data_IF_863177677659
#
_entry.id   IF_863177677659
#
_cell.length_a   1.000
_cell.length_b   1.000
_cell.length_c   1.000
_cell.angle_alpha   90.00
_cell.angle_beta   90.00
_cell.angle_gamma   90.00
#
_symmetry.space_group_name_H-M   'P 1'
#
loop_
_entity.id
_entity.type
_entity.pdbx_description
1 polymer ?
#
# COMPACT_ATOMS: atom_id res chain seq x y z
N UNK A 1 -25.28 -29.05 -0.64
CA UNK A 1 -24.24 -28.37 0.33
C UNK A 1 -22.96 -28.34 1.03
N UNK A 2 -22.80 -27.36 0.85
CA UNK A 2 -21.09 -27.31 0.57
C UNK A 2 -20.85 -26.98 2.17
N UNK A 3 -20.23 -27.88 2.44
CA UNK A 3 -20.08 -27.86 4.38
C UNK A 3 -18.80 -27.03 4.07
N UNK A 4 -18.24 -25.56 4.55
CA UNK A 4 -17.34 -24.62 4.24
C UNK A 4 -15.99 -25.05 5.26
N UNK A 5 -16.35 -26.00 5.99
CA UNK A 5 -14.81 -27.21 6.29
C UNK A 5 -13.62 -27.25 5.79
N UNK A 6 -12.35 -26.72 5.76
CA UNK A 6 -11.28 -27.36 5.49
C UNK A 6 -10.41 -27.89 6.33
N UNK A 7 -9.51 -28.69 5.95
CA UNK A 7 -8.23 -29.40 6.62
C UNK A 7 -7.12 -28.33 6.55
N UNK A 8 -7.02 -28.02 5.13
CA UNK A 8 -5.84 -27.40 4.80
C UNK A 8 -6.14 -26.20 3.61
N UNK A 9 -5.46 -25.13 3.10
CA UNK A 9 -6.16 -24.14 2.73
C UNK A 9 -5.82 -24.46 1.35
N UNK A 10 -5.49 -25.63 0.97
CA UNK A 10 -5.96 -26.62 -0.97
C UNK A 10 -6.85 -26.82 -0.85
N UNK A 11 -7.97 -26.97 0.25
CA UNK A 11 -9.32 -27.52 -0.13
C UNK A 11 -9.99 -25.90 0.14
N UNK A 12 -9.65 -25.01 0.14
CA UNK A 12 -10.24 -23.80 -0.25
C UNK A 12 -9.99 -23.01 -1.41
N UNK A 13 -11.23 -22.30 -1.88
CA UNK A 13 -11.12 -21.70 -3.33
C UNK A 13 -9.82 -21.02 -3.19
N UNK A 14 -9.20 -20.95 -4.57
CA UNK A 14 -8.11 -19.72 -4.99
C UNK A 14 -8.56 -18.11 -3.94
N UNK A 15 -7.58 -17.91 -3.44
CA UNK A 15 -7.94 -16.39 -2.59
C UNK A 15 -8.34 -16.61 -1.04
N UNK A 16 -8.46 -18.18 -0.51
CA UNK A 16 -9.19 -18.22 0.65
C UNK A 16 -7.94 -19.27 1.42
N UNK A 17 -7.64 -18.83 2.50
CA UNK A 17 -6.47 -20.08 3.39
C UNK A 17 -7.72 -20.97 5.02
N UNK A 18 -7.47 -21.98 4.73
CA UNK A 18 -8.17 -22.72 5.90
C UNK A 18 -7.39 -21.96 7.13
N UNK A 19 -8.65 -21.33 8.13
CA UNK A 19 -8.52 -20.96 9.73
C UNK A 19 -9.64 -21.58 10.76
N UNK A 20 -9.07 -22.80 11.45
CA UNK A 20 -10.27 -23.47 12.45
C UNK A 20 -11.61 -24.13 11.95
N UNK A 21 -11.15 -24.88 11.07
CA UNK A 21 -11.54 -25.89 9.81
C UNK A 21 -12.64 -25.11 9.66
N UNK A 22 -12.49 -24.19 8.71
CA UNK A 22 -13.28 -22.93 7.62
C UNK A 22 -12.40 -22.47 6.73
N UNK A 23 -13.04 -22.64 5.81
CA UNK A 23 -12.29 -21.38 4.24
C UNK A 23 -12.44 -19.96 4.83
N UNK A 24 -11.80 -19.23 5.35
CA UNK A 24 -11.94 -18.02 5.55
C UNK A 24 -11.28 -17.42 4.38
N UNK A 25 -11.39 -16.22 3.89
CA UNK A 25 -10.29 -15.35 3.25
C UNK A 25 -9.45 -15.34 4.20
N UNK A 26 -8.27 -14.84 3.55
CA UNK A 26 -6.88 -14.72 4.60
C UNK A 26 -7.27 -13.72 5.89
N UNK A 27 -7.06 -14.37 7.05
CA UNK A 27 -7.06 -13.22 8.25
C UNK A 27 -6.55 -11.86 8.09
N UNK A 28 -5.20 -12.01 7.29
CA UNK A 28 -4.77 -11.07 6.62
C UNK A 28 -5.73 -9.60 6.27
N UNK A 29 -6.90 -8.97 7.49
CA UNK A 29 -6.96 -7.34 6.52
C UNK A 29 -5.76 -7.10 6.44
N UNK A 30 -5.66 -7.16 5.12
CA UNK A 30 -4.75 -6.27 4.33
C UNK A 30 -5.00 -4.88 4.09
N UNK A 31 -4.36 -4.08 4.52
CA UNK A 31 -4.85 -2.25 4.56
C UNK A 31 -4.67 -1.81 3.20
N UNK A 32 -6.01 -1.88 2.92
CA UNK A 32 -6.48 -0.68 1.80
C UNK A 32 -5.98 0.43 2.24
N UNK A 33 -6.33 1.64 1.21
CA UNK A 33 -5.36 3.25 1.60
C UNK A 33 -6.72 3.38 2.36
N UNK A 34 -6.04 4.29 2.85
CA UNK A 34 -7.22 5.19 4.14
C UNK A 34 -7.01 4.56 5.52
N UNK A 35 -6.47 3.02 5.69
CA UNK A 35 -6.64 2.54 6.79
C UNK A 35 -5.96 3.45 7.69
N UNK A 36 -6.02 3.87 9.10
CA UNK A 36 -4.76 4.21 10.17
C UNK A 36 -4.01 3.15 10.87
N UNK A 37 -4.45 1.84 10.30
CA UNK A 37 -3.55 0.87 10.43
C UNK A 37 -1.37 1.30 10.11
N UNK A 38 -0.63 0.71 10.94
CA UNK A 38 0.59 0.97 10.95
C UNK A 38 0.89 -0.80 9.97
N UNK A 39 2.10 0.00 8.96
CA UNK A 39 2.14 -1.33 7.80
C UNK A 39 3.63 -1.54 8.27
N UNK A 40 3.84 -2.89 8.83
CA UNK A 40 5.54 -3.32 8.59
C UNK A 40 5.89 -3.99 7.48
N UNK A 41 5.01 -4.14 6.48
CA UNK A 41 5.56 -4.86 5.33
C UNK A 41 4.53 -4.81 4.43
N UNK A 42 5.15 -4.76 2.66
CA UNK A 42 4.25 -4.95 1.86
C UNK A 42 3.25 -5.98 1.97
N UNK A 43 3.45 -7.21 2.84
CA UNK A 43 2.30 -8.27 2.67
C UNK A 43 1.30 -8.27 3.38
N UNK A 44 1.28 -6.93 4.03
CA UNK A 44 0.47 -6.39 4.75
C UNK A 44 -0.38 -5.19 4.23
N UNK A 45 -0.31 -4.70 2.76
CA UNK A 45 -1.10 -3.76 1.68
C UNK A 45 -1.74 -4.75 0.93
N UNK A 46 -3.21 -4.39 1.02
CA UNK A 46 -4.20 -4.79 0.04
C UNK A 46 -3.26 -4.76 -1.53
N UNK A 47 -3.29 -5.99 -2.69
CA UNK A 47 -3.08 -5.56 -3.72
C UNK A 47 -1.63 -5.57 -3.97
N UNK A 48 -1.36 -3.95 -5.17
CA UNK A 48 -0.21 -3.41 -5.29
C UNK A 48 0.16 -2.59 -4.72
N UNK A 49 -0.47 -2.16 -3.28
CA UNK A 49 0.26 -1.16 -2.44
C UNK A 49 1.44 -1.72 -1.88
N UNK A 50 2.05 -0.74 -1.58
CA UNK A 50 3.27 -0.67 -1.01
C UNK A 50 3.50 0.13 0.50
N UNK A 51 4.13 -0.96 1.67
CA UNK A 51 4.17 -0.25 2.52
C UNK A 51 4.96 0.90 2.58
N UNK A 52 5.06 1.76 2.90
CA UNK A 52 5.83 3.25 2.99
C UNK A 52 5.33 4.16 3.67
N UNK A 53 5.93 5.53 4.09
CA UNK A 53 5.67 6.83 4.80
C UNK A 53 4.35 7.33 4.33
N UNK A 54 3.39 7.30 4.96
CA UNK A 54 1.95 8.30 4.80
C UNK A 54 2.06 9.14 5.38
N UNK A 55 2.16 10.94 5.14
CA UNK A 55 2.05 11.65 6.31
C UNK A 55 2.79 11.22 7.84
N UNK A 56 4.15 11.27 7.50
CA UNK A 56 4.83 10.63 8.74
C UNK A 56 4.31 9.36 9.38
N UNK A 57 3.50 8.09 8.78
CA UNK A 57 3.79 7.03 9.79
C UNK A 57 4.50 5.74 8.35
N UNK A 58 3.90 4.76 8.57
CA UNK A 58 4.46 3.64 7.95
C UNK A 58 2.58 3.20 7.59
N UNK A 59 2.16 2.98 6.24
CA UNK A 59 0.96 2.72 5.91
C UNK A 59 1.02 2.39 4.49
N UNK A 60 -0.10 1.36 4.08
CA UNK A 60 -0.15 0.89 2.92
C UNK A 60 -0.92 1.92 1.79
N UNK A 61 -0.16 2.51 1.19
CA UNK A 61 -0.24 3.72 0.34
C UNK A 61 0.39 3.09 -1.46
N UNK A 62 -0.20 3.74 -2.48
CA UNK A 62 0.39 3.54 -3.50
C UNK A 62 1.46 4.52 -4.39
N UNK A 63 2.10 3.55 -4.62
CA UNK A 63 3.39 3.88 -5.26
C UNK A 63 3.67 4.63 -6.34
N UNK A 64 4.58 5.69 -6.63
CA UNK A 64 4.45 6.25 -8.05
C UNK A 64 4.00 5.37 -9.19
N UNK A 65 3.23 6.30 -9.68
CA UNK A 65 2.58 5.40 -10.92
C UNK A 65 1.21 4.51 -10.65
N UNK A 66 0.82 4.18 -9.29
CA UNK A 66 0.00 3.56 -9.05
C UNK A 66 -1.34 4.64 -9.02
N UNK A 67 -2.62 3.92 -9.23
CA UNK A 67 -3.96 4.49 -9.18
C UNK A 67 -4.51 4.80 -7.63
N UNK A 68 -4.52 6.12 -7.76
CA UNK A 68 -5.25 7.05 -6.75
C UNK A 68 -6.60 7.77 -7.15
N UNK A 69 -7.48 8.20 -6.28
CA UNK A 69 -8.39 9.17 -6.34
C UNK A 69 -8.08 10.30 -5.52
N UNK A 70 -7.33 10.22 -4.19
CA UNK A 70 -7.12 11.26 -3.46
C UNK A 70 -5.42 11.50 -3.75
N UNK A 71 -4.76 12.69 -3.46
CA UNK A 71 -3.17 12.52 -2.98
C UNK A 71 -3.12 11.96 -1.66
N UNK A 72 -3.79 11.82 -1.22
CA UNK A 72 -3.64 11.14 0.34
C UNK A 72 -3.76 9.29 0.12
N UNK A 73 -3.43 9.05 -0.66
CA UNK A 73 -3.49 7.71 -1.22
C UNK A 73 -2.32 7.31 -1.47
N UNK A 74 -1.31 8.60 -2.17
CA UNK A 74 -0.05 8.19 -2.64
C UNK A 74 0.74 8.26 -1.88
N UNK A 75 1.59 6.99 -1.35
CA UNK A 75 2.99 7.29 -0.69
C UNK A 75 3.56 8.97 -0.87
N UNK A 76 4.03 9.14 0.80
CA UNK A 76 4.84 10.20 0.76
C UNK A 76 4.55 11.75 1.16
N UNK A 77 4.72 12.25 -0.32
CA UNK A 77 4.21 13.45 -0.84
C UNK A 77 3.84 13.58 -1.89
N UNK A 78 3.71 12.38 -2.90
CA UNK A 78 3.06 12.31 -3.82
C UNK A 78 1.86 13.25 -3.82
N UNK A 79 1.90 13.19 -5.27
CA UNK A 79 0.49 14.35 -5.51
C UNK A 79 -0.57 13.10 -6.47
N UNK A 80 -1.73 13.16 -6.61
CA UNK A 80 -2.87 12.44 -7.15
C UNK A 80 -3.12 13.43 -8.48
N UNK A 81 -2.13 12.59 -9.61
CA UNK A 81 -2.09 13.69 -10.49
C UNK A 81 -3.39 12.71 -12.05
N UNK A 82 -4.33 13.01 -12.30
CA UNK A 82 -4.91 12.61 -13.33
C UNK A 82 -5.33 11.29 -12.96
N UNK A 83 -5.56 11.06 -11.80
CA UNK A 83 -5.98 9.23 -11.42
C UNK A 83 -4.47 8.81 -11.06
N UNK A 84 -3.58 9.04 -11.01
CA UNK A 84 -2.28 8.34 -10.62
C UNK A 84 -1.33 8.86 -9.62
N UNK A 85 -0.46 8.41 -8.91
CA UNK A 85 0.37 9.07 -8.16
C UNK A 85 1.59 9.91 -8.98
N UNK A 86 1.98 11.01 -8.84
CA UNK A 86 3.27 11.39 -9.41
C UNK A 86 4.08 12.06 -8.73
N UNK A 87 4.83 11.38 -9.14
CA UNK A 87 6.34 12.22 -8.20
C UNK A 87 6.23 13.50 -8.40
N UNK A 88 7.62 13.92 -7.81
CA UNK A 88 7.43 15.38 -7.48
C UNK A 88 8.52 16.35 -8.10
N UNK A 89 8.52 17.22 -8.93
CA UNK A 89 9.89 18.27 -9.37
C UNK A 89 10.97 18.70 -8.10
N UNK A 90 12.44 18.44 -8.85
CA UNK A 90 13.23 18.97 -7.53
C UNK A 90 12.50 20.71 -7.22
N UNK A 91 13.15 20.67 -5.83
CA UNK A 91 12.92 21.84 -5.15
C UNK A 91 11.85 21.58 -4.06
N UNK A 92 10.70 20.82 -4.73
CA UNK A 92 9.56 20.55 -3.92
C UNK A 92 9.91 19.50 -2.73
N UNK A 93 8.72 19.65 -1.84
CA UNK A 93 8.68 19.02 -0.35
C UNK A 93 8.97 17.25 -0.73
N UNK A 94 9.36 16.80 0.17
CA UNK A 94 9.90 15.78 -0.25
C UNK A 94 9.51 14.85 1.54
N UNK A 95 9.44 13.33 1.63
CA UNK A 95 9.29 13.19 3.14
C UNK A 95 11.04 11.61 3.06
N UNK A 96 10.54 10.86 1.72
CA UNK A 96 11.59 9.98 0.91
C UNK A 96 11.55 10.38 -0.47
N UNK A 97 12.42 9.42 -0.74
CA UNK A 97 14.03 9.39 -1.98
C UNK A 97 12.61 9.17 -3.01
N UNK A 98 12.29 8.17 -3.39
CA UNK A 98 10.48 7.66 -4.06
C UNK A 98 9.58 8.69 -4.12
N UNK A 99 9.37 10.22 -3.12
CA UNK A 99 8.58 11.09 -3.60
C UNK A 99 9.44 11.91 -5.00
N UNK A 100 10.63 12.25 -5.07
CA UNK A 100 11.35 12.73 -6.09
C UNK A 100 11.12 12.11 -7.48
N UNK A 101 11.04 12.73 -8.83
CA UNK A 101 10.82 12.51 -10.25
C UNK A 101 12.17 11.63 -10.10
N UNK A 102 13.60 12.36 -10.10
CA UNK A 102 14.51 12.52 -10.58
C UNK A 102 15.16 12.98 -8.56
N UNK A 103 17.05 12.21 -8.59
CA UNK A 103 17.24 12.42 -7.59
C UNK A 103 16.70 11.73 -6.33
N UNK A 104 16.86 12.89 -5.37
CA UNK A 104 16.43 12.01 -4.10
C UNK A 104 16.13 12.97 -2.89
N UNK A 105 15.42 12.74 -1.91
CA UNK A 105 15.28 13.67 -0.79
C UNK A 105 16.13 14.21 0.26
N UNK A 106 16.21 15.20 0.06
CA UNK A 106 17.66 16.33 1.15
C UNK A 106 17.17 17.02 1.90
N UNK A 107 17.16 17.38 3.01
CA UNK A 107 16.10 18.07 4.14
C UNK A 107 14.82 18.18 3.64
N UNK A 108 14.40 17.22 3.70
CA UNK A 108 12.73 17.46 2.90
C UNK A 108 12.57 18.30 1.68
N UNK A 109 13.45 18.34 0.85
CA UNK A 109 13.43 18.84 -0.55
C UNK A 109 13.96 17.93 -1.42
N UNK A 110 12.98 17.58 -2.53
CA UNK A 110 13.84 17.12 -3.51
C UNK A 110 15.29 17.66 -4.44
N UNK A 111 16.22 16.92 -4.48
CA UNK A 111 17.19 17.53 -5.01
C UNK A 111 17.85 16.51 -5.91
N UNK A 112 18.36 17.20 -7.38
CA UNK A 112 18.54 16.18 -8.36
C UNK A 112 19.61 15.21 -7.94
#
# INVERSE_FOLDING_TARGET
MLDESCASSTDCCPGFTCSGNRCRPPTTTCFGTGNTSVCASEAQCCGSLVCAFLRNTMRCCTGARGGCRTSAECCGQMLCVAGRCACREPGTGCNQDGDCCTGRCSAGRCVP
#
